data_IF_252203343371
#
_entry.id   IF_252203343371
#
_cell.length_a   1.000
_cell.length_b   1.000
_cell.length_c   1.000
_cell.angle_alpha   90.00
_cell.angle_beta   90.00
_cell.angle_gamma   90.00
#
_symmetry.space_group_name_H-M   'P 1'
#
loop_
_entity.id
_entity.type
_entity.pdbx_description
1 polymer ?
#
# COMPACT_ATOMS: atom_id res chain seq x y z
N UNK A 1 43.12 -15.72 39.69
CA UNK A 1 44.29 -15.95 39.22
C UNK A 1 44.16 -15.55 37.41
N UNK A 2 44.40 -13.98 37.33
CA UNK A 2 45.80 -13.47 36.25
C UNK A 2 45.47 -13.43 35.17
N UNK A 3 45.01 -12.11 34.24
CA UNK A 3 45.78 -11.06 33.79
C UNK A 3 46.21 -11.31 32.68
N UNK A 4 46.27 -10.92 31.54
CA UNK A 4 46.77 -9.73 30.91
C UNK A 4 46.82 -9.41 29.59
N UNK A 5 45.70 -8.26 28.95
CA UNK A 5 46.28 -7.09 28.36
C UNK A 5 47.32 -7.78 27.32
N UNK A 6 47.26 -6.76 26.21
CA UNK A 6 48.04 -5.67 25.59
C UNK A 6 46.89 -5.37 24.42
N UNK A 7 47.96 -4.19 24.69
CA UNK A 7 47.62 -2.78 24.25
C UNK A 7 48.54 -2.47 22.82
N UNK A 8 47.57 -1.75 21.92
CA UNK A 8 48.39 -0.26 21.40
C UNK A 8 49.61 -1.13 20.17
N UNK A 9 49.11 0.10 18.85
CA UNK A 9 50.27 1.32 19.00
C UNK A 9 50.69 1.52 17.13
N UNK A 10 49.73 3.25 17.08
CA UNK A 10 50.59 4.12 15.95
C UNK A 10 50.39 3.88 14.36
N UNK A 11 50.29 4.60 13.64
CA UNK A 11 50.72 5.88 13.72
C UNK A 11 50.00 6.83 12.17
N UNK A 12 50.09 8.28 12.35
CA UNK A 12 50.07 9.21 11.77
C UNK A 12 51.02 9.09 10.52
N UNK A 13 50.61 9.56 9.10
CA UNK A 13 51.65 10.35 8.67
C UNK A 13 50.60 11.34 7.48
N UNK A 14 50.51 12.25 7.17
CA UNK A 14 49.77 12.99 6.05
C UNK A 14 51.06 13.56 5.33
N UNK A 15 50.65 13.62 4.16
CA UNK A 15 51.21 14.68 3.02
C UNK A 15 50.46 14.95 1.78
N UNK A 16 50.95 16.80 1.88
CA UNK A 16 50.09 17.50 1.02
C UNK A 16 50.13 17.54 -0.36
N UNK A 17 49.75 18.50 -1.26
CA UNK A 17 48.50 18.47 -2.52
C UNK A 17 50.06 19.11 -3.04
N UNK A 18 50.15 19.12 -4.41
CA UNK A 18 50.48 19.43 -5.40
C UNK A 18 49.84 19.16 -6.30
N UNK A 19 49.02 20.78 -7.44
CA UNK A 19 48.26 20.42 -8.36
C UNK A 19 48.77 20.05 -10.07
N UNK A 20 47.87 20.02 -10.97
CA UNK A 20 48.13 20.32 -12.65
C UNK A 20 49.26 19.97 -13.39
N UNK A 21 49.33 19.99 -14.28
CA UNK A 21 48.23 19.88 -15.50
C UNK A 21 48.36 19.08 -16.59
N UNK A 22 47.14 18.86 -17.73
CA UNK A 22 47.41 18.44 -18.96
C UNK A 22 47.39 17.02 -19.42
N UNK A 23 46.67 16.07 -20.06
CA UNK A 23 46.27 15.44 -21.69
C UNK A 23 45.16 15.26 -21.99
N UNK A 24 44.65 16.04 -22.85
CA UNK A 24 43.31 15.64 -24.08
C UNK A 24 43.62 14.27 -24.41
N UNK A 25 42.19 13.88 -24.31
CA UNK A 25 41.74 12.63 -24.69
C UNK A 25 40.14 12.11 -25.34
N UNK A 26 39.76 12.81 -26.49
CA UNK A 26 38.51 12.04 -26.40
C UNK A 26 38.28 10.80 -26.60
N UNK A 27 37.72 10.06 -25.71
CA UNK A 27 36.99 8.59 -25.47
C UNK A 27 34.89 9.33 -25.90
N UNK A 28 34.44 8.56 -27.30
CA UNK A 28 33.09 8.68 -27.60
C UNK A 28 32.07 7.94 -26.59
N UNK A 29 31.59 8.99 -26.11
CA UNK A 29 30.06 8.37 -25.21
C UNK A 29 29.04 7.51 -26.37
N UNK A 30 29.04 6.42 -25.43
CA UNK A 30 27.98 5.57 -25.89
C UNK A 30 26.77 6.13 -24.43
N UNK A 31 26.37 7.04 -24.70
CA UNK A 31 25.23 7.14 -23.82
C UNK A 31 24.14 5.91 -24.15
N UNK A 32 23.93 5.07 -23.59
CA UNK A 32 22.40 3.96 -23.92
C UNK A 32 21.16 5.09 -23.53
N UNK A 33 20.34 4.95 -24.00
CA UNK A 33 19.21 5.82 -23.87
C UNK A 33 18.12 4.69 -22.81
N UNK A 34 18.34 5.84 -21.64
CA UNK A 34 17.32 5.14 -20.33
C UNK A 34 15.66 5.77 -21.08
N UNK A 35 14.79 5.67 -21.33
CA UNK A 35 13.32 6.01 -21.54
C UNK A 35 12.96 7.05 -20.48
N UNK A 36 13.23 7.89 -20.78
CA UNK A 36 12.79 9.30 -19.84
C UNK A 36 10.89 8.70 -19.49
N UNK A 37 10.62 8.05 -18.62
CA UNK A 37 9.10 7.74 -18.18
C UNK A 37 8.66 9.10 -18.27
N UNK A 38 7.64 9.81 -18.99
CA UNK A 38 7.23 11.31 -18.64
C UNK A 38 6.22 11.35 -17.37
N UNK A 39 7.20 12.37 -16.74
CA UNK A 39 6.65 12.71 -15.59
C UNK A 39 5.35 14.03 -16.07
N UNK A 40 4.45 13.60 -15.75
CA UNK A 40 3.32 14.68 -16.14
C UNK A 40 3.27 15.00 -14.33
N UNK A 41 3.31 16.94 -14.40
CA UNK A 41 3.32 17.67 -13.48
C UNK A 41 1.88 17.67 -13.09
N UNK A 42 1.19 17.39 -11.63
CA UNK A 42 0.37 17.23 -11.31
C UNK A 42 -0.16 19.25 -11.17
N UNK A 43 -1.24 19.52 -11.97
CA UNK A 43 -1.49 20.86 -12.28
C UNK A 43 -2.34 20.85 -10.63
N UNK A 44 -1.82 22.17 -9.96
CA UNK A 44 -2.63 22.45 -8.77
C UNK A 44 -3.80 23.63 -8.97
N UNK A 45 -4.80 23.09 -8.78
CA UNK A 45 -5.87 23.75 -8.78
C UNK A 45 -6.16 24.24 -7.03
N UNK A 46 -6.33 25.24 -7.28
CA UNK A 46 -6.60 26.26 -5.67
C UNK A 46 -7.37 25.69 -5.09
N UNK A 47 -6.75 25.45 -3.30
CA UNK A 47 -7.26 25.07 -2.33
C UNK A 47 -8.45 25.54 -1.77
N UNK A 48 -9.48 24.72 -2.16
CA UNK A 48 -10.85 24.56 -1.39
C UNK A 48 -11.20 23.99 0.48
N UNK A 49 -11.32 25.08 1.13
CA UNK A 49 -11.32 24.71 2.43
C UNK A 49 -11.82 23.09 2.61
N UNK A 50 -11.69 22.23 3.06
CA UNK A 50 -12.11 20.96 3.61
C UNK A 50 -12.47 21.50 4.95
N UNK A 51 -13.93 21.25 4.83
CA UNK A 51 -15.07 20.97 5.80
C UNK A 51 -15.10 19.25 6.01
N UNK A 52 -14.23 19.11 7.00
CA UNK A 52 -14.36 17.55 8.23
C UNK A 52 -15.84 16.74 7.69
N UNK A 53 -15.98 15.94 6.56
CA UNK A 53 -17.08 15.02 6.89
C UNK A 53 -16.12 14.03 7.66
N UNK A 54 -17.00 13.70 8.75
CA UNK A 54 -17.04 12.56 9.94
C UNK A 54 -16.97 10.90 8.96
N UNK A 55 -16.64 10.53 9.57
CA UNK A 55 -16.27 8.92 9.30
C UNK A 55 -18.14 8.37 9.47
N UNK A 56 -19.25 8.96 10.01
CA UNK A 56 -20.84 8.59 9.88
C UNK A 56 -21.33 8.55 8.54
N UNK A 57 -20.60 9.19 7.42
CA UNK A 57 -21.81 9.44 6.36
C UNK A 57 -21.61 8.45 5.25
N UNK A 58 -21.09 7.18 5.67
CA UNK A 58 -20.99 5.86 4.91
C UNK A 58 -22.74 5.06 4.94
N UNK A 59 -23.50 5.78 5.00
CA UNK A 59 -25.11 5.56 4.68
C UNK A 59 -24.79 4.56 3.49
N UNK A 60 -25.80 3.16 3.93
CA UNK A 60 -25.47 1.99 3.37
C UNK A 60 -26.57 2.57 1.78
N UNK A 61 -25.92 3.00 0.86
CA UNK A 61 -25.96 3.08 -0.43
C UNK A 61 -26.77 1.48 -1.15
N UNK A 62 -28.13 1.50 -1.04
CA UNK A 62 -28.87 0.35 -1.61
C UNK A 62 -27.85 -0.42 -2.67
N UNK A 63 -27.80 -1.53 -2.90
CA UNK A 63 -27.07 -2.79 -3.56
C UNK A 63 -27.40 -2.48 -5.00
N UNK A 64 -26.28 -1.85 -5.66
CA UNK A 64 -26.33 -1.33 -6.51
C UNK A 64 -26.87 -2.20 -7.94
N UNK A 65 -28.06 -1.90 -8.29
CA UNK A 65 -28.41 -3.25 -9.34
C UNK A 65 -27.28 -3.60 -10.33
N UNK A 66 -27.19 -4.73 -10.69
CA UNK A 66 -26.37 -5.40 -11.41
C UNK A 66 -26.32 -4.78 -12.82
N UNK A 67 -25.57 -3.90 -13.37
CA UNK A 67 -25.68 -3.08 -14.55
C UNK A 67 -25.66 -4.01 -16.12
N UNK A 68 -26.31 -3.61 -16.72
CA UNK A 68 -25.88 -4.41 -18.30
C UNK A 68 -24.65 -4.93 -18.72
N UNK A 69 -23.62 -3.65 -18.06
CA UNK A 69 -21.83 -3.89 -18.19
C UNK A 69 -21.02 -5.22 -17.21
N UNK A 70 -22.02 -5.81 -16.37
CA UNK A 70 -20.90 -6.88 -15.71
C UNK A 70 -20.82 -8.24 -16.19
N UNK A 71 -20.70 -8.02 -17.58
CA UNK A 71 -20.56 -8.92 -18.80
C UNK A 71 -19.56 -8.51 -19.56
N UNK A 72 -18.97 -7.07 -19.49
CA UNK A 72 -18.25 -6.39 -19.96
C UNK A 72 -16.69 -6.46 -19.62
N UNK A 73 -15.65 -6.85 -20.09
CA UNK A 73 -14.45 -7.01 -19.55
C UNK A 73 -13.79 -5.43 -19.35
N UNK A 74 -13.44 -5.29 -17.87
CA UNK A 74 -12.95 -4.00 -17.70
C UNK A 74 -11.70 -3.48 -18.17
N UNK A 75 -11.30 -2.16 -18.57
CA UNK A 75 -10.07 -1.38 -19.35
C UNK A 75 -8.92 -1.26 -18.41
N UNK A 76 -9.26 -1.30 -17.32
CA UNK A 76 -8.25 -1.17 -16.16
C UNK A 76 -8.67 -1.84 -14.77
N UNK A 77 -7.89 -2.39 -14.00
CA UNK A 77 -8.05 -2.58 -12.54
C UNK A 77 -7.06 -2.20 -11.49
N UNK A 78 -7.64 -1.38 -10.81
CA UNK A 78 -6.75 -0.63 -10.10
C UNK A 78 -6.68 -1.76 -8.54
N UNK A 79 -5.44 -1.79 -8.33
CA UNK A 79 -5.05 -2.68 -6.95
C UNK A 79 -4.81 -2.17 -5.40
N UNK A 80 -4.73 -2.05 -4.48
CA UNK A 80 -4.68 -1.95 -3.26
C UNK A 80 -3.06 -2.89 -3.34
N UNK A 81 -2.31 -2.88 -2.56
CA UNK A 81 -1.08 -3.07 -2.15
C UNK A 81 -1.18 -4.37 -0.90
N UNK A 82 -1.31 -3.86 0.31
CA UNK A 82 -0.87 -4.73 1.23
C UNK A 82 -2.04 -5.23 2.16
N UNK A 83 -2.20 -6.91 1.67
CA UNK A 83 -3.38 -7.74 2.08
C UNK A 83 -4.27 -7.92 0.60
N UNK A 84 -3.96 -7.21 -0.05
CA UNK A 84 -4.37 -7.59 -1.55
C UNK A 84 -3.56 -8.31 -2.87
N UNK A 85 -2.45 -7.68 -3.11
CA UNK A 85 -0.72 -8.51 -3.80
C UNK A 85 0.14 -8.54 -2.93
N UNK A 86 0.58 -8.22 -1.62
CA UNK A 86 1.24 -8.76 -0.49
C UNK A 86 0.81 -8.99 0.68
N UNK A 87 0.87 -10.06 1.06
CA UNK A 87 0.36 -10.45 3.10
C UNK A 87 0.92 -9.69 3.91
N UNK A 88 -0.59 -8.91 4.29
CA UNK A 88 -0.34 -7.58 5.32
C UNK A 88 0.22 -8.05 6.87
N UNK A 89 -0.14 -9.33 6.97
CA UNK A 89 0.61 -9.67 8.23
C UNK A 89 2.32 -9.84 8.23
N UNK A 90 2.61 -10.52 7.23
CA UNK A 90 3.95 -10.87 7.53
C UNK A 90 4.87 -9.36 6.97
N UNK A 91 4.56 -8.51 6.66
CA UNK A 91 5.09 -6.85 6.68
C UNK A 91 4.68 -6.16 7.76
N UNK A 92 3.39 -6.20 8.20
CA UNK A 92 3.17 -4.75 9.55
C UNK A 92 2.87 -5.49 10.62
N UNK A 93 2.33 -6.66 10.84
CA UNK A 93 2.91 -7.50 12.06
C UNK A 93 4.71 -7.41 12.92
N UNK A 94 5.39 -7.75 11.96
CA UNK A 94 6.70 -7.42 12.84
C UNK A 94 6.62 -5.96 13.06
N UNK A 95 6.65 -5.35 12.37
CA UNK A 95 7.03 -3.90 12.09
C UNK A 95 6.28 -2.93 13.08
N UNK A 96 4.72 -3.70 13.70
CA UNK A 96 4.21 -3.21 14.83
C UNK A 96 5.23 -3.28 16.21
N UNK A 97 5.33 -4.60 15.90
CA UNK A 97 5.99 -5.26 17.68
C UNK A 97 7.58 -4.38 17.94
N UNK A 98 8.09 -3.95 16.87
CA UNK A 98 9.34 -3.08 16.50
C UNK A 98 9.39 -2.09 16.85
N UNK A 99 8.33 -1.33 16.40
CA UNK A 99 7.58 0.27 16.71
C UNK A 99 7.80 0.22 17.89
N UNK A 100 6.88 -0.73 18.70
CA UNK A 100 6.27 -0.49 19.97
C UNK A 100 7.77 -0.72 20.51
N UNK A 101 8.48 -1.17 20.63
CA UNK A 101 9.15 -1.27 21.26
C UNK A 101 10.37 -0.13 21.41
N UNK A 102 10.83 0.55 20.28
CA UNK A 102 10.98 1.89 20.20
C UNK A 102 10.65 2.70 20.82
N UNK A 103 9.27 2.73 20.76
CA UNK A 103 8.53 3.82 20.83
C UNK A 103 8.17 3.96 22.62
N UNK A 104 8.27 2.39 23.46
CA UNK A 104 8.12 2.66 24.56
C UNK A 104 9.96 2.85 25.36
N UNK A 105 10.78 2.70 24.49
CA UNK A 105 12.04 2.81 24.95
C UNK A 105 12.41 4.00 24.95
N UNK A 106 12.01 5.01 23.81
CA UNK A 106 12.51 6.63 23.51
C UNK A 106 11.44 6.99 24.56
N UNK A 107 10.31 6.92 24.94
CA UNK A 107 9.17 7.90 25.81
C UNK A 107 9.43 7.10 27.20
N UNK A 108 10.37 6.25 27.14
CA UNK A 108 10.45 5.74 28.87
C UNK A 108 9.55 5.22 29.29
N UNK A 109 8.01 5.05 28.57
CA UNK A 109 6.78 4.58 29.16
C UNK A 109 6.55 3.29 28.49
N UNK A 110 5.56 2.57 28.83
CA UNK A 110 4.95 1.37 28.07
C UNK A 110 3.23 1.90 27.27
N UNK A 111 3.54 1.77 26.33
CA UNK A 111 2.40 2.26 25.93
C UNK A 111 1.42 0.88 24.90
N UNK A 112 2.51 -0.08 24.98
CA UNK A 112 2.45 -1.22 24.21
C UNK A 112 0.72 -0.78 23.92
N UNK A 113 -0.23 -1.74 25.06
CA UNK A 113 -1.75 -2.08 25.13
C UNK A 113 -2.25 -0.48 24.14
N UNK A 114 -1.96 0.70 24.47
CA UNK A 114 -2.84 2.36 24.13
C UNK A 114 -2.01 1.87 22.30
N UNK A 115 -0.75 1.80 21.97
CA UNK A 115 -0.59 1.40 20.64
C UNK A 115 -1.40 0.79 19.81
N UNK A 116 -1.05 -0.90 20.74
CA UNK A 116 -2.09 -1.74 19.69
C UNK A 116 -3.32 -1.19 19.46
N UNK A 117 -3.94 -0.93 20.74
CA UNK A 117 -5.49 -0.62 20.38
C UNK A 117 -5.77 0.10 18.90
N UNK A 118 -4.60 1.65 19.37
CA UNK A 118 -4.88 2.79 18.12
C UNK A 118 -4.69 2.02 16.29
N UNK A 119 -3.85 0.81 16.81
CA UNK A 119 -3.24 0.51 14.92
C UNK A 119 -4.47 -1.19 14.66
N UNK A 120 -5.26 -1.45 15.94
CA UNK A 120 -6.32 -2.42 15.60
C UNK A 120 -5.74 -3.67 15.67
N UNK A 121 -4.26 -3.69 16.58
CA UNK A 121 -3.22 -4.86 16.18
C UNK A 121 -3.95 -5.65 17.90
N UNK A 122 -4.21 -7.31 17.30
CA UNK A 122 -4.68 -8.01 18.60
C UNK A 122 -3.24 -8.83 18.82
N UNK A 123 -2.16 -8.36 19.92
CA UNK A 123 -1.37 -9.22 20.20
C UNK A 123 -1.05 -11.11 20.51
N UNK A 124 -2.62 -10.89 21.27
CA UNK A 124 -3.04 -12.95 20.98
C UNK A 124 -3.07 -13.39 19.32
N UNK A 125 -3.88 -13.31 18.73
CA UNK A 125 -4.22 -13.05 17.32
C UNK A 125 -2.93 -13.25 16.22
N UNK A 126 -2.10 -12.37 16.63
CA UNK A 126 -1.06 -11.79 15.61
C UNK A 126 -1.60 -11.25 14.43
N UNK A 127 -2.44 -10.30 14.56
CA UNK A 127 -3.58 -10.25 13.63
C UNK A 127 -3.92 -8.74 13.39
N UNK A 128 -3.56 -7.82 12.29
CA UNK A 128 -4.29 -6.79 12.27
C UNK A 128 -6.00 -6.41 11.86
N UNK A 129 -6.83 -5.74 12.71
CA UNK A 129 -8.01 -6.00 12.11
C UNK A 129 -8.46 -4.81 11.52
N UNK A 130 -9.41 -4.50 11.08
CA UNK A 130 -9.85 -2.99 10.45
C UNK A 130 -9.59 -1.89 11.21
N UNK A 131 -8.59 -0.76 10.63
CA UNK A 131 -8.49 0.20 11.20
C UNK A 131 -7.16 1.29 11.02
N UNK A 132 -6.31 1.70 11.75
CA UNK A 132 -5.94 2.68 11.23
C UNK A 132 -4.55 2.77 10.61
N UNK A 133 -4.32 1.21 10.94
CA UNK A 133 -3.05 0.43 9.94
C UNK A 133 -3.02 -0.32 9.32
N UNK A 134 -4.18 -0.39 8.89
CA UNK A 134 -4.40 -0.88 7.10
C UNK A 134 -5.35 -0.07 6.61
N UNK A 135 -6.33 1.19 6.66
CA UNK A 135 -6.71 2.34 5.69
C UNK A 135 -5.80 3.01 5.95
N UNK A 136 -5.17 3.60 7.19
CA UNK A 136 -4.12 5.05 7.33
C UNK A 136 -2.91 5.25 6.51
N UNK A 137 -2.60 6.49 6.24
CA UNK A 137 -1.70 6.92 5.60
C UNK A 137 -0.46 6.93 6.78
N UNK A 138 1.16 6.38 6.40
CA UNK A 138 2.03 7.00 7.54
C UNK A 138 1.90 8.02 8.15
N UNK A 139 1.76 8.87 7.56
CA UNK A 139 1.65 10.33 7.78
C UNK A 139 -0.14 10.82 9.01
N UNK A 140 -0.65 9.89 8.77
CA UNK A 140 -2.01 9.93 9.72
C UNK A 140 -1.49 8.91 11.01
N UNK A 141 -1.04 7.61 10.62
CA UNK A 141 -0.29 6.84 11.88
C UNK A 141 0.51 7.91 12.77
N UNK A 142 1.59 8.18 12.09
CA UNK A 142 2.68 9.29 13.03
C UNK A 142 2.18 10.54 13.61
N UNK A 143 1.09 11.09 12.59
CA UNK A 143 -0.08 12.34 13.78
C UNK A 143 -0.89 11.38 14.94
N UNK A 144 -1.27 10.44 15.28
CA UNK A 144 -1.96 10.14 16.06
C UNK A 144 -1.40 9.33 16.93
N UNK A 145 0.08 8.73 16.81
CA UNK A 145 0.81 8.56 18.19
C UNK A 145 1.31 9.46 18.14
N UNK A 146 1.97 10.58 17.98
CA UNK A 146 2.08 12.07 18.75
C UNK A 146 1.05 12.30 20.03
N UNK A 147 -0.67 12.04 19.06
CA UNK A 147 -1.58 12.31 20.07
C UNK A 147 -1.43 11.27 21.06
N UNK A 148 -1.23 10.15 21.23
CA UNK A 148 -1.47 9.33 22.06
C UNK A 148 -0.22 9.34 22.79
N UNK A 149 1.40 9.93 22.76
CA UNK A 149 1.97 10.16 23.67
C UNK A 149 1.82 11.16 24.68
N UNK A 150 1.16 12.33 24.14
CA UNK A 150 0.83 13.67 24.49
C UNK A 150 -0.20 13.30 25.66
N UNK A 151 -1.51 12.54 25.01
CA UNK A 151 -2.28 12.02 25.84
C UNK A 151 -1.56 11.25 27.28
N UNK A 152 -0.85 10.92 27.19
CA UNK A 152 0.40 9.84 27.84
C UNK A 152 1.33 10.73 28.48
N UNK A 153 0.93 11.85 28.89
CA UNK A 153 1.71 12.87 29.56
C UNK A 153 2.81 13.59 29.37
N UNK A 154 3.60 12.95 27.74
CA UNK A 154 5.10 13.27 26.91
C UNK A 154 4.80 14.78 26.29
N UNK A 155 5.35 15.63 26.99
CA UNK A 155 5.39 17.09 26.11
C UNK A 155 5.25 17.24 24.81
N UNK A 156 4.73 17.57 23.70
CA UNK A 156 4.20 17.29 22.45
C UNK A 156 5.64 17.69 21.64
N UNK A 157 6.40 18.70 22.15
CA UNK A 157 7.79 18.38 20.98
C UNK A 157 8.60 17.28 21.19
N UNK A 158 8.61 16.82 22.62
CA UNK A 158 9.05 15.28 23.14
C UNK A 158 8.21 14.65 22.07
N UNK A 159 7.09 14.22 21.81
CA UNK A 159 6.54 13.11 21.69
C UNK A 159 6.30 13.08 19.80
N UNK A 160 6.82 14.76 19.03
CA UNK A 160 6.75 14.33 17.48
C UNK A 160 8.17 14.26 17.39
N UNK A 161 9.89 14.45 18.50
CA UNK A 161 10.79 14.34 17.92
C UNK A 161 10.90 12.16 18.35
N UNK A 162 10.15 11.94 19.51
CA UNK A 162 9.89 10.12 19.41
C UNK A 162 9.39 9.44 18.33
N UNK A 163 8.88 10.18 17.97
CA UNK A 163 7.51 9.19 16.64
C UNK A 163 8.26 9.94 15.49
N UNK A 164 9.15 11.06 15.25
CA UNK A 164 10.16 10.82 13.58
C UNK A 164 11.06 10.27 14.13
N UNK A 165 11.44 9.35 15.10
CA UNK A 165 12.64 8.47 15.56
C UNK A 165 12.78 7.02 15.19
N UNK A 166 10.90 7.00 15.82
CA UNK A 166 10.64 5.59 16.27
C UNK A 166 9.45 4.79 14.83
N UNK A 167 8.30 5.44 14.24
CA UNK A 167 7.56 5.48 13.40
C UNK A 167 8.40 5.41 12.02
N UNK A 168 9.37 4.60 11.67
CA UNK A 168 9.93 4.32 10.53
C UNK A 168 8.98 4.07 9.41
N UNK A 169 9.30 4.40 8.06
CA UNK A 169 8.63 2.89 7.17
C UNK A 169 8.98 1.82 7.07
N UNK A 170 7.85 1.15 6.48
CA UNK A 170 8.21 -0.09 6.79
C UNK A 170 9.40 -0.86 5.94
N UNK A 171 10.11 -2.06 6.07
CA UNK A 171 10.65 -2.47 5.65
C UNK A 171 10.36 -2.97 4.07
N UNK A 172 10.76 -3.15 2.89
CA UNK A 172 9.91 -3.07 1.41
C UNK A 172 11.03 -3.62 0.94
N UNK A 173 11.88 -4.12 1.20
CA UNK A 173 13.47 -4.82 1.00
C UNK A 173 13.45 -6.26 1.09
N UNK A 174 12.98 -7.20 1.99
CA UNK A 174 13.51 -8.90 2.38
C UNK A 174 12.42 -9.08 1.98
N UNK A 175 12.67 -10.68 1.36
CA UNK A 175 11.59 -11.52 1.03
C UNK A 175 11.04 -11.91 2.09
N UNK A 176 11.07 -11.96 3.25
CA UNK A 176 10.34 -12.35 4.62
C UNK A 176 9.27 -11.75 4.73
N UNK A 177 9.22 -10.50 4.30
CA UNK A 177 7.98 -9.23 5.06
C UNK A 177 7.39 -9.37 3.12
N UNK A 178 7.44 -9.50 1.94
CA UNK A 178 7.15 -9.53 0.67
C UNK A 178 6.78 -10.64 0.25
N UNK A 179 5.89 -11.37 1.11
CA UNK A 179 5.52 -12.48 0.76
C UNK A 179 4.04 -12.27 0.23
N UNK A 180 4.46 -12.27 -1.77
CA UNK A 180 3.11 -12.98 -2.64
C UNK A 180 1.79 -13.56 -2.29
N UNK A 181 1.04 -12.67 -2.12
CA UNK A 181 -0.76 -13.51 -2.33
C UNK A 181 -0.79 -14.71 -3.13
N UNK A 182 -0.36 -14.34 -4.46
CA UNK A 182 -0.25 -15.02 -5.68
C UNK A 182 0.78 -15.17 -6.28
N UNK A 183 1.04 -15.79 -7.57
CA UNK A 183 1.61 -15.16 -8.85
C UNK A 183 1.67 -13.92 -9.35
N UNK A 184 2.20 -12.95 -9.02
CA UNK A 184 1.38 -11.50 -9.43
C UNK A 184 2.08 -11.60 -11.06
N UNK A 185 2.95 -12.09 -10.91
CA UNK A 185 3.70 -11.50 -12.37
C UNK A 185 3.14 -12.21 -13.72
N UNK A 186 2.74 -13.27 -12.91
CA UNK A 186 1.40 -13.97 -13.97
C UNK A 186 0.37 -13.71 -14.20
N UNK A 187 -0.33 -13.38 -13.13
CA UNK A 187 -1.75 -12.15 -12.89
C UNK A 187 -1.29 -11.27 -13.64
N UNK A 188 -0.61 -10.39 -13.80
CA UNK A 188 -0.16 -9.03 -14.56
C UNK A 188 0.19 -8.97 -16.19
N UNK A 189 0.79 -9.96 -16.30
CA UNK A 189 1.52 -10.24 -17.63
C UNK A 189 -0.11 -10.85 -18.05
N UNK A 190 -1.02 -11.57 -17.62
CA UNK A 190 -2.29 -12.86 -18.38
C UNK A 190 -2.90 -11.22 -18.36
N UNK A 191 -3.51 -10.07 -17.47
CA UNK A 191 -4.02 -8.93 -17.92
C UNK A 191 -3.45 -7.98 -18.51
N UNK A 192 -2.48 -7.75 -18.96
CA UNK A 192 -1.60 -7.24 -20.20
C UNK A 192 -2.16 -7.88 -21.81
N UNK A 193 -1.79 -9.36 -21.50
CA UNK A 193 -2.37 -9.87 -22.75
C UNK A 193 -3.98 -9.88 -23.25
N UNK A 194 -4.68 -9.07 -22.15
CA UNK A 194 -6.03 -9.01 -22.49
C UNK A 194 -6.56 -7.38 -22.63
N UNK A 195 -5.40 -6.52 -22.86
CA UNK A 195 -5.46 -5.29 -22.61
C UNK A 195 -6.03 -4.88 -21.94
N UNK A 196 -5.87 -5.51 -21.01
CA UNK A 196 -5.93 -4.61 -19.31
C UNK A 196 -5.12 -4.32 -18.47
N UNK A 197 -5.42 -2.79 -18.65
CA UNK A 197 -4.23 -1.69 -17.82
C UNK A 197 -4.43 -2.08 -16.38
N UNK A 198 -3.63 -1.91 -15.65
CA UNK A 198 -2.77 -2.20 -14.37
C UNK A 198 -2.58 -1.03 -13.49
N UNK A 199 -3.06 -0.58 -12.59
CA UNK A 199 -3.01 0.82 -11.43
C UNK A 199 -2.67 0.18 -10.17
N UNK A 200 -1.91 0.98 -9.12
CA UNK A 200 -1.59 0.64 -7.94
C UNK A 200 -2.26 1.93 -7.19
N UNK A 201 -3.00 1.95 -6.11
CA UNK A 201 -3.34 2.80 -5.59
C UNK A 201 -3.04 2.56 -3.98
N UNK A 202 -2.48 2.54 -3.21
CA UNK A 202 -2.21 2.64 -1.91
C UNK A 202 -1.83 3.83 -0.85
N UNK A 203 -2.10 3.29 0.57
CA UNK A 203 -1.96 4.11 1.74
C UNK A 203 -0.59 4.41 2.02
N UNK A 204 0.03 3.31 1.39
CA UNK A 204 1.89 3.24 1.82
C UNK A 204 2.54 4.20 0.90
N UNK A 205 3.85 5.09 1.58
CA UNK A 205 4.59 5.49 1.09
C UNK A 205 5.58 4.75 -0.57
N UNK A 206 5.60 5.74 -1.23
CA UNK A 206 6.06 5.67 -2.59
C UNK A 206 7.63 5.07 -2.64
N UNK A 207 8.53 5.39 -1.93
CA UNK A 207 9.63 5.06 -1.85
C UNK A 207 9.26 3.39 -1.30
N UNK A 208 8.74 3.17 -0.75
CA UNK A 208 8.28 1.69 0.08
C UNK A 208 7.68 0.61 -1.20
N UNK A 209 6.61 1.42 -2.13
CA UNK A 209 5.91 0.34 -2.88
C UNK A 209 6.44 0.47 -4.02
N UNK A 210 7.42 1.57 -4.93
CA UNK A 210 8.09 1.45 -5.61
C UNK A 210 9.44 0.07 -4.93
N UNK A 211 9.83 0.07 -4.12
CA UNK A 211 10.85 -0.71 -3.74
C UNK A 211 10.11 -2.21 -3.90
N UNK A 212 9.28 -2.61 -3.50
CA UNK A 212 8.12 -3.69 -3.19
C UNK A 212 7.51 -3.91 -4.94
N UNK A 213 7.54 -3.26 -5.90
CA UNK A 213 7.20 -3.49 -7.01
C UNK A 213 8.72 -3.99 -7.53
N UNK A 214 9.42 -3.20 -7.62
CA UNK A 214 11.07 -3.43 -8.06
C UNK A 214 11.44 -4.71 -7.64
N UNK A 215 11.48 -5.14 -6.67
CA UNK A 215 11.40 -6.27 -5.98
C UNK A 215 11.08 -7.36 -6.57
N UNK A 216 9.91 -7.18 -6.36
CA UNK A 216 8.74 -8.10 -7.24
C UNK A 216 8.89 -8.26 -8.95
N UNK A 217 9.63 -7.74 -9.39
CA UNK A 217 10.08 -7.80 -10.64
C UNK A 217 8.17 -7.16 -11.45
N UNK A 218 7.44 -6.62 -10.87
CA UNK A 218 6.01 -6.01 -11.11
C UNK A 218 6.03 -4.64 -11.74
N UNK A 219 7.38 -3.66 -12.21
CA UNK A 219 6.96 -2.51 -12.26
C UNK A 219 6.85 -2.31 -14.17
N UNK A 220 7.56 -3.33 -14.63
CA UNK A 220 7.25 -3.31 -16.12
C UNK A 220 5.58 -3.69 -16.78
N UNK A 221 4.77 -4.02 -15.61
CA UNK A 221 3.55 -4.24 -15.85
C UNK A 221 2.45 -3.19 -15.31
N UNK A 222 2.79 -2.51 -14.65
CA UNK A 222 2.17 -1.42 -13.57
C UNK A 222 2.32 -0.13 -14.83
N UNK A 223 0.93 0.22 -14.69
CA UNK A 223 0.72 1.47 -15.65
C UNK A 223 0.92 2.75 -15.04
N UNK A 224 0.32 2.79 -13.84
CA UNK A 224 0.67 4.26 -12.87
C UNK A 224 -0.15 3.44 -11.60
N UNK A 225 0.86 4.14 -10.57
CA UNK A 225 0.86 4.12 -9.44
C UNK A 225 0.46 5.37 -8.33
N UNK A 226 -0.12 5.25 -7.33
CA UNK A 226 -0.57 6.46 -6.83
C UNK A 226 -0.57 6.23 -5.24
N UNK A 227 0.67 6.77 -4.62
CA UNK A 227 0.50 6.32 -3.03
C UNK A 227 0.69 7.46 -2.27
N UNK A 228 0.08 6.93 -0.88
CA UNK A 228 0.02 7.49 0.40
C UNK A 228 0.35 8.97 0.55
N UNK A 229 1.75 9.12 -0.13
CA UNK A 229 2.53 10.32 0.58
C UNK A 229 2.82 11.40 -0.67
N UNK A 230 2.13 10.84 -2.11
CA UNK A 230 1.97 11.60 -3.08
C UNK A 230 1.49 13.14 -3.10
N UNK A 231 1.79 14.18 -3.35
CA UNK A 231 1.59 15.48 -3.55
C UNK A 231 -0.02 15.14 -4.11
N UNK A 232 -0.97 16.08 -3.77
CA UNK A 232 -2.26 15.86 -3.74
C UNK A 232 -3.31 14.68 -3.65
N UNK A 233 -2.38 13.55 -3.12
CA UNK A 233 -3.30 11.77 -2.91
C UNK A 233 -3.94 12.26 -1.94
N UNK A 234 -5.28 12.06 -2.03
CA UNK A 234 -6.40 12.08 -0.63
C UNK A 234 -6.86 10.69 -0.19
N UNK A 235 -6.66 10.41 1.19
CA UNK A 235 -6.75 8.69 1.73
C UNK A 235 -8.02 8.14 1.16
N UNK A 236 -8.35 7.09 0.93
CA UNK A 236 -9.16 5.74 0.92
C UNK A 236 -10.17 6.54 2.32
N UNK A 237 -11.49 6.28 1.73
CA UNK A 237 -12.52 6.04 0.69
C UNK A 237 -12.65 7.24 -0.24
N UNK A 238 -11.86 8.34 -0.10
CA UNK A 238 -12.11 9.35 -1.07
C UNK A 238 -11.80 8.65 -2.86
N UNK A 239 -12.99 9.61 -3.55
CA UNK A 239 -12.76 8.85 -4.63
C UNK A 239 -11.41 9.44 -5.73
N UNK A 240 -11.08 10.79 -4.94
CA UNK A 240 -10.29 11.18 -6.03
C UNK A 240 -9.14 10.49 -6.32
N UNK A 241 -8.03 9.52 -5.81
CA UNK A 241 -7.04 9.02 -6.52
C UNK A 241 -7.90 8.36 -7.88
N UNK A 242 -8.53 7.10 -7.64
CA UNK A 242 -9.41 6.62 -8.45
C UNK A 242 -9.55 7.20 -9.65
N UNK A 243 -10.32 8.30 -9.43
CA UNK A 243 -10.71 9.38 -11.18
C UNK A 243 -9.76 9.90 -11.40
N UNK A 244 -8.56 10.27 -10.82
CA UNK A 244 -7.33 10.47 -11.04
C UNK A 244 -6.45 9.99 -12.17
N UNK A 245 -7.07 8.21 -11.50
CA UNK A 245 -6.04 6.67 -12.16
C UNK A 245 -6.95 6.97 -13.65
N UNK A 246 -8.13 6.98 -13.56
CA UNK A 246 -8.74 6.83 -14.64
C UNK A 246 -8.46 7.88 -15.89
N UNK A 247 -8.86 9.00 -15.21
CA UNK A 247 -8.40 10.05 -16.22
C UNK A 247 -6.98 9.87 -16.97
N UNK A 248 -5.95 10.09 -16.11
CA UNK A 248 -4.58 9.90 -16.63
C UNK A 248 -4.39 9.04 -17.40
N UNK A 249 -4.88 7.68 -17.23
CA UNK A 249 -5.12 6.39 -18.14
C UNK A 249 -6.15 6.17 -19.17
N UNK A 250 -7.00 7.38 -19.32
CA UNK A 250 -8.20 7.43 -20.43
C UNK A 250 -9.06 5.90 -20.31
N UNK A 251 -9.50 5.99 -19.14
CA UNK A 251 -10.59 4.86 -18.81
C UNK A 251 -11.76 5.63 -18.36
N UNK A 252 -13.13 5.24 -18.78
CA UNK A 252 -14.34 5.68 -18.25
C UNK A 252 -13.86 5.07 -16.63
N UNK A 253 -14.64 5.66 -15.26
CA UNK A 253 -14.71 4.78 -14.20
C UNK A 253 -15.49 3.25 -14.08
N UNK A 254 -16.44 3.45 -15.24
CA UNK A 254 -17.91 2.49 -14.90
C UNK A 254 -17.29 1.36 -15.99
N UNK A 255 -15.61 1.33 -16.45
CA UNK A 255 -14.86 0.10 -17.19
C UNK A 255 -13.50 0.04 -16.61
N UNK A 256 -13.46 0.37 -15.43
CA UNK A 256 -12.37 0.33 -14.45
C UNK A 256 -13.21 -1.05 -12.64
N UNK A 257 -12.32 -1.22 -12.47
CA UNK A 257 -12.51 -2.18 -11.22
C UNK A 257 -11.15 -1.57 -10.34
N UNK A 258 -11.87 -1.69 -8.93
CA UNK A 258 -10.81 -1.18 -7.38
C UNK A 258 -10.57 -3.01 -6.64
N UNK A 259 -10.33 -3.51 -6.81
CA UNK A 259 -9.26 -4.20 -6.03
C UNK A 259 -8.76 -4.14 -4.85
N UNK A 260 -9.51 -4.75 -3.31
CA UNK A 260 -8.67 -4.25 -2.37
C UNK A 260 -9.08 -5.69 -1.04
N UNK A 261 -8.93 -5.03 0.07
CA UNK A 261 -9.22 -5.87 1.26
C UNK A 261 -9.65 -4.93 1.97
N UNK A 262 -9.87 -3.80 2.00
CA UNK A 262 -10.46 -3.55 2.84
C UNK A 262 -12.11 -2.41 2.44
N UNK A 263 -12.89 -1.70 3.64
CA UNK A 263 -14.02 -0.44 3.45
C UNK A 263 -13.38 0.16 3.02
N UNK A 264 -12.23 0.51 2.73
CA UNK A 264 -11.52 2.12 2.06
C UNK A 264 -10.91 1.76 0.73
N UNK A 265 -10.81 0.53 0.64
CA UNK A 265 -10.86 0.43 -0.56
C UNK A 265 -12.55 0.30 -1.72
N UNK A 266 -13.23 -0.48 -1.09
CA UNK A 266 -14.43 -0.93 -1.58
C UNK A 266 -15.53 0.83 -1.27
N UNK A 267 -15.25 1.56 -0.14
CA UNK A 267 -15.80 2.84 -0.95
C UNK A 267 -15.23 3.51 -1.59
N UNK A 268 -13.84 3.68 -1.50
CA UNK A 268 -13.34 4.75 -3.16
C UNK A 268 -13.53 4.28 -4.22
N UNK A 269 -13.79 3.10 -4.40
CA UNK A 269 -14.15 2.06 -5.92
C UNK A 269 -15.81 2.62 -6.21
N UNK A 270 -16.78 2.89 -4.35
CA UNK A 270 -17.80 3.03 -5.54
C UNK A 270 -18.87 4.34 -5.34
N UNK A 271 -17.65 5.27 -4.55
CA UNK A 271 -17.63 6.69 -4.44
C UNK A 271 -16.83 7.44 -6.10
N UNK A 272 -16.31 6.58 -6.55
CA UNK A 272 -15.41 7.04 -7.89
C UNK A 272 -16.52 6.54 -9.17
N UNK A 273 -17.68 5.46 -8.94
CA UNK A 273 -18.49 4.62 -9.64
C UNK A 273 -17.62 3.43 -10.44
N UNK A 274 -16.63 3.16 -10.07
CA UNK A 274 -15.72 1.69 -10.50
C UNK A 274 -16.70 0.28 -9.72
N UNK A 275 -16.53 -0.49 -10.74
CA UNK A 275 -16.59 -2.03 -9.98
C UNK A 275 -15.83 -2.46 -8.74
N UNK A 276 -16.18 -3.25 -7.73
CA UNK A 276 -15.56 -3.56 -6.68
C UNK A 276 -15.01 -5.00 -6.47
N UNK A 277 -13.98 -5.75 -6.25
CA UNK A 277 -13.89 -6.55 -5.83
C UNK A 277 -12.85 -6.79 -4.44
N UNK A 278 -13.92 -7.28 -3.57
CA UNK A 278 -13.66 -7.56 -2.33
C UNK A 278 -12.82 -9.03 -2.28
N UNK A 279 -11.35 -8.90 -2.07
CA UNK A 279 -10.14 -9.79 -1.59
C UNK A 279 -10.38 -10.54 -0.10
N UNK A 280 -10.25 -11.39 -0.01
CA UNK A 280 -10.29 -12.25 1.70
C UNK A 280 -9.21 -12.48 2.00
N UNK A 281 -7.49 -11.89 1.32
CA UNK A 281 -6.72 -12.28 1.86
C UNK A 281 -5.76 -11.49 2.77
N UNK A 282 -6.76 -10.61 2.92
CA UNK A 282 -6.01 -9.40 3.59
C UNK A 282 -6.25 -8.99 5.35
N UNK A 283 -7.52 -7.94 5.42
CA UNK A 283 -7.22 -7.26 6.95
C UNK A 283 -8.89 -7.77 6.81
N UNK A 284 -9.74 -7.09 5.90
CA UNK A 284 -11.22 -7.42 6.12
C UNK A 284 -11.39 -8.59 5.68
N UNK A 285 -12.89 -8.87 6.80
CA UNK A 285 -13.43 -10.39 6.36
C UNK A 285 -14.90 -11.00 5.82
N UNK A 286 -15.69 -11.50 5.08
CA UNK A 286 -16.39 -11.81 4.53
C UNK A 286 -17.74 -11.11 4.90
N UNK A 287 -18.00 -10.79 6.25
CA UNK A 287 -18.86 -10.12 7.01
C UNK A 287 -19.01 -8.33 6.69
N UNK A 288 -17.45 -8.13 6.57
CA UNK A 288 -17.34 -6.53 6.49
C UNK A 288 -17.26 -6.15 4.67
N UNK A 289 -16.96 -7.02 4.37
CA UNK A 289 -16.75 -6.27 2.91
C UNK A 289 -18.02 -7.26 1.86
N UNK A 290 -18.83 -8.01 2.24
CA UNK A 290 -19.81 -7.96 1.38
C UNK A 290 -20.68 -7.35 1.33
N UNK A 291 -21.23 -6.34 1.86
CA UNK A 291 -22.19 -5.27 1.88
C UNK A 291 -21.72 -4.50 1.01
N UNK A 292 -20.10 -4.10 0.64
CA UNK A 292 -19.69 -3.29 -0.29
C UNK A 292 -18.97 -3.75 -1.39
N UNK A 293 -18.77 -4.77 -1.91
CA UNK A 293 -18.12 -5.28 -2.68
C UNK A 293 -19.45 -5.67 -3.63
N UNK A 294 -19.01 -5.64 -5.16
CA UNK A 294 -20.16 -6.10 -6.08
C UNK A 294 -19.40 -7.89 -6.33
N UNK A 295 -18.46 -7.35 -6.18
CA UNK A 295 -17.92 -9.29 -5.69
C UNK A 295 -17.01 -9.67 -4.78
N UNK A 296 -16.67 -10.76 -3.96
CA UNK A 296 -16.01 -11.44 -3.28
C UNK A 296 -15.03 -12.70 -3.59
N UNK A 297 -13.85 -12.74 -3.56
CA UNK A 297 -13.05 -13.75 -3.64
C UNK A 297 -11.85 -13.85 -2.74
N UNK A 298 -11.49 -15.17 -2.89
CA UNK A 298 -10.47 -15.61 -1.76
C UNK A 298 -9.57 -14.48 -1.75
N UNK A 299 -8.50 -14.49 -3.10
CA UNK A 299 -7.56 -13.65 -2.59
C UNK A 299 -7.38 -12.92 -5.12
N UNK A 300 -6.63 -12.37 -5.05
CA UNK A 300 -6.26 -11.92 -6.38
C UNK A 300 -6.03 -13.31 -7.74
N UNK A 301 -5.43 -14.01 -7.30
CA UNK A 301 -5.35 -15.16 -7.87
C UNK A 301 -6.98 -16.02 -8.39
N UNK A 302 -8.11 -15.50 -8.24
CA UNK A 302 -9.35 -16.02 -8.38
C UNK A 302 -9.88 -14.68 -9.02
N UNK A 303 -8.57 -13.52 -9.59
CA UNK A 303 -9.78 -12.79 -10.60
C UNK A 303 -9.58 -12.99 -12.03
N UNK A 304 -8.80 -13.50 -12.63
CA UNK A 304 -9.09 -13.63 -14.10
C UNK A 304 -10.63 -14.42 -14.66
N UNK A 305 -10.42 -15.44 -13.44
CA UNK A 305 -11.74 -16.72 -14.24
C UNK A 305 -13.35 -15.38 -13.81
N UNK A 306 -12.84 -14.72 -13.09
CA UNK A 306 -14.03 -13.81 -12.58
C UNK A 306 -14.42 -12.44 -13.75
N UNK A 307 -13.42 -12.16 -14.23
CA UNK A 307 -13.08 -11.35 -15.11
C UNK A 307 -13.49 -11.83 -16.88
N UNK A 308 -13.27 -13.08 -17.16
CA UNK A 308 -13.37 -13.46 -18.20
C UNK A 308 -14.60 -14.32 -18.55
N UNK A 309 -15.47 -14.54 -17.36
CA UNK A 309 -16.77 -15.39 -17.37
C UNK A 309 -16.90 -16.54 -16.87
N UNK A 310 -15.64 -17.04 -16.81
CA UNK A 310 -15.68 -18.83 -16.36
C UNK A 310 -16.38 -19.07 -15.54
N UNK A 311 -18.20 -19.00 -15.47
CA UNK A 311 -18.76 -19.97 -14.64
C UNK A 311 -18.59 -20.73 -14.24
N UNK A 312 -18.30 -21.63 -13.17
CA UNK A 312 -18.50 -22.67 -12.70
C UNK A 312 -20.02 -22.93 -12.71
N UNK A 313 -20.65 -23.60 -13.59
CA UNK A 313 -21.60 -24.27 -13.53
C UNK A 313 -21.76 -25.32 -12.37
N UNK A 314 -21.71 -24.80 -10.84
CA UNK A 314 -21.89 -25.90 -9.62
C UNK A 314 -23.91 -26.35 -10.25
N UNK A 315 -23.47 -27.32 -11.04
CA UNK A 315 -24.66 -28.26 -11.23
C UNK A 315 -25.14 -29.01 -10.39
N UNK A 316 -25.48 -28.71 -9.23
CA UNK A 316 -25.80 -29.48 -7.81
C UNK A 316 -27.21 -30.90 -8.55
N UNK A 317 -26.64 -31.63 -9.25
CA UNK A 317 -26.70 -33.13 -9.36
C UNK A 317 -26.91 -33.78 -7.99
N UNK A 318 -28.41 -33.17 -7.69
CA UNK A 318 -29.31 -34.37 -6.67
C UNK A 318 -29.05 -35.44 -7.16
N UNK A 319 -28.71 -36.94 -7.05
CA UNK A 319 -29.90 -37.95 -7.60
C UNK A 319 -31.04 -38.19 -7.29
N UNK A 320 -32.21 -38.38 -7.96
CA UNK A 320 -32.93 -38.96 -7.04
C UNK A 320 -33.21 -39.77 -6.85
N UNK A 321 -33.43 -40.29 -5.56
CA UNK A 321 -33.53 -41.65 -5.29
C UNK A 321 -35.10 -41.88 -5.68
N UNK A 322 -35.61 -43.15 -6.68
CA UNK A 322 -36.51 -43.85 -6.23
C UNK A 322 -36.87 -44.93 -5.23
#
# INVERSE_FOLDING_TARGET
MSLHRVLSIYTRAGVTATASPFFSGRVADRASNMAAHNFVPFITNKREKSSGVGLSALAAKKPRVPRQSDSKKPSLVIFDKDGTLICFHSMWVPWTKQTTLKLNEAANLDISHKFYKLLGFCPVEQKVKTGLLAEGTMEQIRQRVVELLVESEVPRASAEQIVHSSVLDCNTSSPETLKQIHDLQGLFKELKTHNVKVAICTADSRKGTMNALQSLGLEKYVDLVVCGDDDGSLPKPHPHNALSICRVLGVDPEDALMVGDTLADMGMGRSANLGTVGVLSGVGDRHELHPHADHLVKHVGELMPLLLGSTQNNQNNMPSTN
#
